data_IF_449447252672
#
_entry.id   IF_449447252672
#
_cell.length_a   1.000
_cell.length_b   1.000
_cell.length_c   1.000
_cell.angle_alpha   90.00
_cell.angle_beta   90.00
_cell.angle_gamma   90.00
#
_symmetry.space_group_name_H-M   'P 1'
#
loop_
_entity.id
_entity.type
_entity.pdbx_description
1 polymer ?
#
# COMPACT_ATOMS: atom_id res chain seq x y z
N UNK A 1 3.71 8.78 1.82
CA UNK A 1 2.68 9.69 1.13
C UNK A 1 1.09 8.94 1.45
N UNK A 2 0.10 9.76 1.81
CA UNK A 2 -1.25 9.23 1.84
C UNK A 2 -1.98 8.61 0.59
N UNK A 3 -2.73 7.28 1.06
CA UNK A 3 -3.38 6.64 -0.17
C UNK A 3 -3.96 7.80 -1.61
N UNK A 4 -4.71 8.40 -0.96
CA UNK A 4 -5.20 9.17 -2.01
C UNK A 4 -4.52 10.07 -2.60
N UNK A 5 -3.05 10.57 -2.58
CA UNK A 5 -2.20 11.24 -3.47
C UNK A 5 -1.12 9.74 -4.04
N UNK A 6 -1.29 8.53 -3.61
CA UNK A 6 -0.65 7.37 -3.82
C UNK A 6 -1.39 6.55 -5.16
N UNK A 7 -3.05 6.62 -4.96
CA UNK A 7 -4.09 6.65 -6.07
C UNK A 7 -4.00 7.47 -7.20
N UNK A 8 -3.60 8.64 -7.00
CA UNK A 8 -3.57 9.86 -7.80
C UNK A 8 -2.37 10.02 -9.21
N UNK A 9 -1.24 9.38 -8.24
CA UNK A 9 -0.05 9.45 -9.35
C UNK A 9 -0.06 7.92 -9.62
N UNK A 10 -0.43 6.59 -9.05
CA UNK A 10 -0.62 5.63 -10.03
C UNK A 10 -1.83 4.81 -9.85
N UNK A 11 -2.97 5.73 -10.51
CA UNK A 11 -4.69 5.27 -10.47
C UNK A 11 -4.60 3.09 -11.13
N UNK A 12 -5.21 3.48 -10.41
CA UNK A 12 -5.65 1.34 -10.21
C UNK A 12 -6.40 1.32 -11.71
N UNK A 13 -6.97 2.66 -12.69
CA UNK A 13 -7.22 1.85 -14.09
C UNK A 13 -6.00 1.55 -14.63
N UNK A 14 -4.99 2.46 -14.52
CA UNK A 14 -3.68 2.34 -15.29
C UNK A 14 -2.47 1.47 -15.13
N UNK A 15 -2.65 1.20 -13.57
CA UNK A 15 -1.64 0.29 -13.15
C UNK A 15 -2.39 -1.42 -12.06
N UNK A 16 -1.33 -2.44 -12.69
CA UNK A 16 -2.40 -3.33 -11.27
C UNK A 16 -1.19 -3.38 -10.17
N UNK A 17 -1.49 -3.31 -8.94
CA UNK A 17 -1.28 -3.38 -7.90
C UNK A 17 -0.95 -4.96 -7.31
N UNK A 18 0.72 -5.47 -7.41
CA UNK A 18 0.68 -6.72 -7.42
C UNK A 18 1.17 -6.80 -6.03
N UNK A 19 0.51 -7.92 -5.17
CA UNK A 19 1.26 -7.95 -3.64
C UNK A 19 1.98 -8.84 -3.50
N UNK A 20 3.40 -8.61 -2.85
CA UNK A 20 4.24 -9.68 -3.18
C UNK A 20 4.49 -9.79 -1.74
N UNK A 21 4.49 -8.75 -0.35
CA UNK A 21 4.61 -9.37 0.78
C UNK A 21 3.71 -8.76 1.46
N UNK A 22 3.11 -9.59 2.63
CA UNK A 22 2.47 -8.95 3.29
C UNK A 22 2.87 -9.90 5.09
N UNK A 23 3.03 -8.44 5.91
CA UNK A 23 3.45 -9.07 7.66
C UNK A 23 2.71 -8.39 8.03
N UNK A 24 2.35 -8.23 9.81
CA UNK A 24 1.65 -7.45 10.24
C UNK A 24 2.40 -7.79 11.34
N UNK A 25 2.41 -6.67 12.25
CA UNK A 25 2.56 -6.35 13.81
C UNK A 25 2.03 -5.65 14.85
N UNK A 26 2.52 -5.88 16.07
CA UNK A 26 1.73 -4.99 16.99
C UNK A 26 1.01 -6.40 17.88
N UNK A 27 0.45 -6.28 19.25
CA UNK A 27 -0.18 -7.40 19.79
C UNK A 27 -1.39 -8.38 19.08
N UNK A 28 -2.24 -7.39 18.78
CA UNK A 28 -3.20 -7.41 18.25
C UNK A 28 -3.42 -7.02 16.42
N UNK A 29 -2.12 -7.37 15.56
CA UNK A 29 -1.91 -7.18 14.37
C UNK A 29 -2.72 -5.58 14.10
N UNK A 30 -2.09 -4.33 14.66
CA UNK A 30 -2.42 -3.55 14.55
C UNK A 30 -1.90 -2.48 13.66
N UNK A 31 -0.66 -3.11 13.02
CA UNK A 31 -0.08 -2.53 11.98
C UNK A 31 0.33 -3.77 10.36
N UNK A 32 -0.81 -3.53 9.39
CA UNK A 32 -0.25 -4.14 8.17
C UNK A 32 0.42 -3.50 7.36
N UNK A 33 1.60 -4.13 6.66
CA UNK A 33 3.03 -4.00 6.04
C UNK A 33 2.41 -5.03 5.21
N UNK A 34 2.36 -4.30 3.89
CA UNK A 34 2.05 -4.47 2.33
C UNK A 34 2.78 -4.27 0.96
N UNK A 35 3.92 -5.01 0.59
CA UNK A 35 4.75 -4.38 -0.40
C UNK A 35 4.21 -4.98 -1.61
N UNK A 36 4.40 -4.31 -2.86
CA UNK A 36 2.99 -3.93 -3.91
C UNK A 36 4.55 -3.98 -4.76
N UNK A 37 3.85 -4.52 -6.05
CA UNK A 37 4.86 -4.30 -7.39
C UNK A 37 3.84 -3.36 -7.99
N UNK A 38 3.65 -2.26 -8.59
CA UNK A 38 2.90 -1.80 -9.06
C UNK A 38 3.64 -1.51 -10.91
N UNK A 39 2.56 -2.54 -11.88
CA UNK A 39 2.67 -2.30 -13.15
C UNK A 39 1.99 -2.13 -13.82
N UNK A 40 2.78 -1.46 -14.93
CA UNK A 40 2.04 -0.60 -15.76
C UNK A 40 0.87 -1.92 -16.68
N UNK A 41 -0.36 -1.22 -17.13
CA UNK A 41 -1.33 -2.25 -17.87
C UNK A 41 -1.08 -2.33 -19.24
N UNK A 42 -0.39 -0.94 -19.59
CA UNK A 42 0.23 -0.62 -20.84
C UNK A 42 1.29 -1.74 -21.65
N UNK A 43 2.05 -1.73 -20.85
CA UNK A 43 3.07 -2.24 -21.24
C UNK A 43 4.08 -3.35 -20.30
N UNK A 44 3.16 -3.80 -19.06
CA UNK A 44 3.20 -5.00 -18.89
C UNK A 44 4.79 -4.79 -17.39
N UNK A 45 4.85 -4.29 -17.44
CA UNK A 45 6.18 -3.69 -17.11
C UNK A 45 5.79 -3.16 -15.36
N UNK A 46 6.95 -3.34 -14.52
CA UNK A 46 6.97 -2.90 -13.11
C UNK A 46 7.78 -1.25 -13.07
N UNK A 47 6.96 -0.44 -12.53
CA UNK A 47 7.15 0.92 -13.02
C UNK A 47 7.97 1.16 -11.38
N UNK A 48 6.98 0.91 -10.10
CA UNK A 48 7.52 1.20 -8.96
C UNK A 48 7.41 -0.18 -7.92
N UNK A 49 8.23 -0.14 -6.78
CA UNK A 49 7.63 -1.49 -5.73
C UNK A 49 7.54 0.16 -4.71
N UNK A 50 6.83 -0.44 -4.28
CA UNK A 50 5.93 0.45 -3.13
C UNK A 50 5.18 -0.82 -1.89
N UNK A 51 5.72 0.35 -0.58
CA UNK A 51 5.22 -0.33 0.63
C UNK A 51 4.24 0.11 1.03
N UNK A 52 3.03 -0.20 1.41
CA UNK A 52 1.66 0.18 1.86
C UNK A 52 1.65 -0.46 3.52
N UNK A 53 1.60 0.81 4.44
CA UNK A 53 1.64 0.44 5.69
C UNK A 53 0.63 1.18 6.57
N UNK A 54 -0.61 -0.02 6.61
CA UNK A 54 -1.72 0.39 7.41
C UNK A 54 -1.67 0.26 8.77
N UNK A 55 -2.07 1.49 9.88
CA UNK A 55 -1.88 1.38 11.35
C UNK A 55 -3.61 1.64 12.32
N UNK A 56 -3.99 0.82 12.50
CA UNK A 56 -5.25 1.04 13.21
C UNK A 56 -4.58 1.10 14.98
N UNK A 57 -5.31 1.83 15.12
CA UNK A 57 -5.48 2.75 16.61
C UNK A 57 -6.59 2.40 17.39
N UNK A 58 -6.29 1.24 17.81
CA UNK A 58 -7.05 -0.01 19.34
C UNK A 58 -8.06 1.26 20.13
N UNK A 59 -7.13 2.52 20.37
CA UNK A 59 -8.15 3.17 21.06
C UNK A 59 -9.02 4.67 20.74
N UNK A 60 -8.89 4.74 19.59
CA UNK A 60 -9.39 5.51 18.37
C UNK A 60 -10.28 5.18 17.31
N UNK A 61 -9.99 3.57 17.05
CA UNK A 61 -10.77 3.25 15.78
C UNK A 61 -10.91 4.22 14.91
N UNK A 62 -9.17 4.69 14.69
CA UNK A 62 -8.54 5.32 13.47
C UNK A 62 -7.66 4.56 12.79
N UNK A 63 -8.05 4.52 11.49
CA UNK A 63 -7.26 3.44 10.77
C UNK A 63 -6.28 4.90 10.03
N UNK A 64 -4.87 4.73 9.53
CA UNK A 64 -4.03 5.79 9.19
C UNK A 64 -3.47 4.73 7.54
N UNK A 65 -3.27 5.28 6.91
CA UNK A 65 -2.27 4.41 5.76
C UNK A 65 -1.28 5.19 5.01
N UNK A 66 -0.09 4.82 5.24
CA UNK A 66 0.50 5.66 4.39
C UNK A 66 1.44 4.66 3.17
N UNK A 67 2.14 5.54 2.20
CA UNK A 67 2.94 4.79 1.29
C UNK A 67 4.75 5.04 0.89
N UNK A 68 5.05 3.88 1.05
CA UNK A 68 6.71 4.63 1.19
C UNK A 68 7.13 3.70 -0.41
N UNK A 69 8.06 4.21 -0.85
CA UNK A 69 8.72 3.56 -2.05
C UNK A 69 10.37 3.94 -2.38
#
# INVERSE_FOLDING_TARGET
MTEEQFERDYPRDQYNYVRTNFRTKGSHGQTEIESFDIVSKATGETVLQATRTEHTNLRGLDTTVNWDW
#
